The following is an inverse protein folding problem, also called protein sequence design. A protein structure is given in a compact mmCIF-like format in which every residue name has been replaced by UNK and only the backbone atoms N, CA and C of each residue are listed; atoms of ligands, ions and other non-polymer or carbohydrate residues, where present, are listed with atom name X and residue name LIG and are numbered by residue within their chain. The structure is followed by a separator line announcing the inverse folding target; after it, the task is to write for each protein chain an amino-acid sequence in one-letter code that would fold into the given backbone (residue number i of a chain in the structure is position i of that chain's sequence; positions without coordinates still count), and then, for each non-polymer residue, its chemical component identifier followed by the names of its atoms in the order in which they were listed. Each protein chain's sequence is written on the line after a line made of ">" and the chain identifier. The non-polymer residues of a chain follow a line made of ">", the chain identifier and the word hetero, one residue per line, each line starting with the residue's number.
data_IF_574758351484
#
_entry.id   IF_574758351484
#
_cell.length_a   1.000
_cell.length_b   1.000
_cell.length_c   1.000
_cell.angle_alpha   90.00
_cell.angle_beta   90.00
_cell.angle_gamma   90.00
#
_symmetry.space_group_name_H-M   'P 1'
#
loop_
_entity.id
_entity.type
_entity.pdbx_description
1 polymer ?
#
# COMPACT_ATOMS: atom_id res chain seq x y z
N UNK A 1 20.44 30.54 -12.04
CA UNK A 1 19.91 29.38 -12.63
C UNK A 1 20.84 28.70 -11.69
N UNK A 2 21.42 28.86 -10.42
CA UNK A 2 21.74 28.22 -9.12
C UNK A 2 20.69 27.92 -8.58
N UNK A 3 19.34 28.66 -7.84
CA UNK A 3 18.35 29.07 -7.43
C UNK A 3 17.29 27.83 -7.52
N UNK A 4 17.52 27.19 -8.77
CA UNK A 4 16.53 26.13 -9.46
C UNK A 4 17.21 24.73 -9.00
N UNK A 5 18.52 24.62 -9.03
CA UNK A 5 19.20 23.55 -9.00
C UNK A 5 19.37 23.02 -7.44
N UNK A 6 19.17 24.15 -6.33
CA UNK A 6 19.19 24.01 -5.03
C UNK A 6 17.52 23.34 -4.84
N UNK A 7 16.27 23.64 -5.32
CA UNK A 7 15.28 23.44 -5.14
C UNK A 7 14.90 21.83 -5.33
N UNK A 8 15.35 21.89 -6.65
CA UNK A 8 15.65 20.08 -6.93
C UNK A 8 15.38 18.70 -5.95
N UNK A 9 16.26 19.03 -5.00
CA UNK A 9 16.33 18.34 -4.39
C UNK A 9 15.51 18.14 -3.06
N UNK A 10 15.33 19.26 -2.67
CA UNK A 10 14.37 19.46 -1.30
C UNK A 10 13.19 19.09 -1.98
N UNK A 11 12.60 19.15 -3.21
CA UNK A 11 11.12 18.70 -3.71
C UNK A 11 11.12 17.31 -3.88
N UNK A 12 12.27 16.91 -4.54
CA UNK A 12 12.35 15.01 -4.22
C UNK A 12 12.24 14.58 -2.99
N UNK A 13 13.23 15.33 -1.77
CA UNK A 13 12.97 14.57 -0.97
C UNK A 13 11.10 14.68 0.27
N UNK A 14 10.47 15.73 -0.32
CA UNK A 14 9.19 15.72 0.19
C UNK A 14 8.46 15.02 -0.82
N UNK A 15 8.84 14.50 -2.19
CA UNK A 15 8.30 13.59 -2.63
C UNK A 15 8.29 12.39 -2.22
N UNK A 16 9.53 12.13 -1.64
CA UNK A 16 9.62 10.35 -0.90
C UNK A 16 8.96 10.44 0.15
N UNK A 17 9.00 11.58 0.98
CA UNK A 17 8.19 11.29 2.30
C UNK A 17 6.32 11.46 2.22
N UNK A 18 6.07 12.20 1.45
CA UNK A 18 4.72 12.06 1.00
C UNK A 18 4.45 10.39 0.27
N UNK A 19 4.86 9.59 -0.36
CA UNK A 19 4.95 8.56 -1.11
C UNK A 19 5.13 7.82 -0.17
N UNK A 20 5.61 8.08 0.95
CA UNK A 20 5.57 6.82 2.35
C UNK A 20 4.47 7.04 3.56
N UNK A 21 3.82 7.92 3.55
CA UNK A 21 3.08 8.80 3.91
C UNK A 21 1.43 7.87 3.28
N UNK A 22 1.80 8.36 1.72
CA UNK A 22 0.56 7.31 1.27
C UNK A 22 0.82 5.65 1.45
N UNK A 23 2.15 5.42 1.46
CA UNK A 23 2.41 4.05 1.50
C UNK A 23 1.87 3.36 2.75
N UNK A 24 1.65 4.06 3.89
CA UNK A 24 1.13 3.64 4.97
C UNK A 24 -0.56 3.59 5.47
N UNK A 25 -1.26 4.76 4.23
CA UNK A 25 -2.33 4.53 3.99
C UNK A 25 -3.35 3.83 3.42
N UNK A 26 -2.20 3.58 2.34
CA UNK A 26 -1.77 2.45 1.65
C UNK A 26 -2.00 1.07 2.65
N UNK A 27 -1.67 0.45 2.87
CA UNK A 27 -1.52 -0.66 4.03
C UNK A 27 -2.59 -0.31 4.87
N UNK A 28 -2.94 0.27 6.25
CA UNK A 28 -3.86 0.67 6.39
C UNK A 28 -5.43 0.44 5.59
N UNK A 29 -5.59 0.71 4.61
CA UNK A 29 -6.91 0.58 3.44
C UNK A 29 -6.50 -1.42 3.29
N UNK A 30 -5.35 -1.93 2.78
CA UNK A 30 -5.26 -3.29 2.78
C UNK A 30 -6.08 -3.94 4.28
N UNK A 31 -5.57 -3.74 5.23
CA UNK A 31 -5.78 -4.64 6.09
C UNK A 31 -7.80 -4.01 6.40
N UNK A 32 -8.39 -3.15 6.03
CA UNK A 32 -9.70 -2.77 6.10
C UNK A 32 -10.12 -4.04 4.32
N UNK A 33 -9.95 -3.92 3.56
CA UNK A 33 -10.37 -4.73 2.89
C UNK A 33 -10.28 -6.00 2.90
N UNK A 34 -9.32 -6.42 3.89
CA UNK A 34 -9.63 -8.25 4.56
C UNK A 34 -10.78 -8.44 5.25
N UNK A 35 -10.59 -7.41 5.94
CA UNK A 35 -12.32 -7.36 6.80
C UNK A 35 -13.75 -7.51 5.95
N UNK A 36 -13.48 -6.63 5.22
CA UNK A 36 -14.40 -6.50 4.14
C UNK A 36 -14.57 -7.44 2.98
N UNK A 37 -13.51 -8.35 2.88
CA UNK A 37 -13.65 -9.61 2.21
C UNK A 37 -13.91 -10.86 2.93
N UNK A 38 -13.57 -11.16 4.00
CA UNK A 38 -14.63 -11.58 4.99
C UNK A 38 -15.94 -11.26 4.71
N UNK A 39 -16.51 -10.46 5.33
CA UNK A 39 -18.13 -9.82 5.40
C UNK A 39 -18.52 -10.21 3.86
N UNK A 40 -17.71 -9.77 3.09
CA UNK A 40 -18.26 -10.27 1.59
C UNK A 40 -18.98 -11.47 1.24
N UNK A 41 -17.47 -12.73 1.19
CA UNK A 41 -17.84 -14.08 0.86
C UNK A 41 -18.74 -14.50 2.43
N UNK A 42 -19.02 -14.15 3.55
CA UNK A 42 -20.28 -14.95 4.18
C UNK A 42 -21.72 -14.44 3.52
N UNK A 43 -22.10 -13.52 2.30
CA UNK A 43 -23.00 -13.80 1.74
C UNK A 43 -23.16 -14.06 0.20
N UNK A 44 -22.13 -13.85 -0.36
CA UNK A 44 -21.63 -14.25 -1.44
C UNK A 44 -21.30 -15.79 -1.71
N UNK A 45 -21.96 -16.72 -2.30
CA UNK A 45 -21.72 -18.13 -2.33
C UNK A 45 -21.65 -18.52 -3.74
N UNK A 46 -20.53 -17.94 -4.30
CA UNK A 46 -19.98 -17.96 -5.22
C UNK A 46 -19.01 -19.19 -5.95
N UNK A 47 -18.44 -19.50 -4.83
CA UNK A 47 -17.32 -20.79 -4.56
C UNK A 47 -15.90 -20.48 -4.85
N UNK A 48 -15.99 -19.32 -5.01
CA UNK A 48 -14.39 -18.40 -4.18
C UNK A 48 -13.94 -18.23 -3.46
N UNK A 49 -14.84 -18.20 -2.41
CA UNK A 49 -14.14 -17.55 -1.16
C UNK A 49 -12.91 -17.84 -0.34
N UNK A 50 -12.81 -18.86 -0.73
CA UNK A 50 -11.15 -19.44 -0.27
C UNK A 50 -10.08 -18.91 -0.89
N UNK A 51 -10.59 -18.89 -1.89
CA UNK A 51 -9.28 -17.87 -3.23
C UNK A 51 -9.16 -16.23 -2.99
N UNK A 52 -10.54 -15.61 -2.76
CA UNK A 52 -10.31 -14.14 -2.65
C UNK A 52 -10.16 -13.94 -1.17
N UNK A 53 -10.42 -14.63 -0.06
CA UNK A 53 -9.48 -13.97 1.32
C UNK A 53 -8.18 -14.89 1.20
N UNK A 54 -7.25 -15.56 0.50
CA UNK A 54 -6.61 -15.74 0.60
C UNK A 54 -5.75 -14.80 -0.39
N UNK A 55 -6.16 -14.30 -1.28
CA UNK A 55 -5.61 -12.88 -2.80
C UNK A 55 -5.55 -11.86 -1.78
N UNK A 56 -6.36 -11.34 -0.57
CA UNK A 56 -6.61 -10.06 0.07
C UNK A 56 -5.48 -10.34 1.16
N UNK A 57 -5.39 -11.64 1.81
CA UNK A 57 -4.11 -11.58 3.00
C UNK A 57 -2.51 -11.42 2.28
N UNK A 58 -2.36 -12.17 1.31
CA UNK A 58 -1.13 -12.12 -0.04
C UNK A 58 -1.11 -10.52 -0.39
N UNK A 59 -2.56 -10.01 -0.56
CA UNK A 59 -2.33 -8.60 -1.02
C UNK A 59 -1.77 -7.72 0.17
N UNK A 60 -2.20 -8.03 1.55
CA UNK A 60 -1.85 -7.37 2.62
C UNK A 60 -0.52 -7.56 2.49
N UNK A 61 0.10 -8.69 2.85
CA UNK A 61 1.82 -9.32 3.26
C UNK A 61 2.44 -8.04 2.02
N UNK A 62 1.62 -8.32 0.90
CA UNK A 62 3.10 -8.16 -0.28
C UNK A 62 2.77 -6.23 -0.11
N UNK A 63 1.63 -5.50 0.19
CA UNK A 63 1.66 -4.06 0.55
C UNK A 63 2.89 -3.53 1.68
N UNK A 64 3.01 -4.54 2.52
CA UNK A 64 3.67 -4.07 3.51
C UNK A 64 5.21 -4.68 3.55
N UNK A 65 5.28 -5.68 2.42
CA UNK A 65 6.71 -5.86 1.94
C UNK A 65 6.82 -4.70 1.14
N UNK A 66 6.28 -3.90 0.10
CA UNK A 66 6.60 -3.15 -0.60
C UNK A 66 6.65 -1.80 0.20
N UNK A 67 6.05 -1.39 1.12
CA UNK A 67 6.38 -0.46 2.03
C UNK A 67 7.93 -0.48 2.86
N UNK A 68 8.55 -1.89 2.74
CA UNK A 68 9.54 -1.94 3.40
C UNK A 68 10.73 -1.60 2.91
N UNK A 69 10.58 -2.42 1.16
CA UNK A 69 11.74 -2.00 0.08
C UNK A 69 11.51 -0.60 0.17
N UNK A 70 10.11 0.33 0.09
CA UNK A 70 10.50 1.56 -0.07
C UNK A 70 11.13 2.28 0.89
N UNK A 71 11.43 1.95 1.58
CA UNK A 71 12.65 2.23 3.31
C UNK A 71 14.24 3.04 2.94
N UNK A 72 14.20 1.26 1.73
CA UNK A 72 15.60 1.16 1.61
C UNK A 72 15.84 1.76 0.03
N UNK A 73 14.93 1.48 -0.64
CA UNK A 73 15.32 1.76 -2.46
C UNK A 73 14.94 3.01 -2.72
N UNK A 74 13.80 4.18 -2.34
CA UNK A 74 13.77 5.13 -2.23
C UNK A 74 13.79 6.27 -1.38
#
# INVERSE_FOLDING_TARGET
>A
MEAISSFTPTVLVAIKIALWLFLILYILFAGIVIKQVRVMTETLQVGLEKSIRTLAVIHFIVSVFVFILSLIIL
#
